data_IF_588416170702
#
_entry.id   IF_588416170702
#
_cell.length_a   1.000
_cell.length_b   1.000
_cell.length_c   1.000
_cell.angle_alpha   90.00
_cell.angle_beta   90.00
_cell.angle_gamma   90.00
#
_symmetry.space_group_name_H-M   'P 1'
#
loop_
_entity.id
_entity.type
_entity.pdbx_description
1 polymer ?
#
# COMPACT_ATOMS: atom_id res chain seq x y z
N UNK A 1 4.77 -75.54 11.26
CA UNK A 1 4.56 -74.28 10.21
C UNK A 1 4.60 -72.74 10.70
N UNK A 2 5.55 -71.89 9.93
CA UNK A 2 5.89 -70.53 10.63
C UNK A 2 5.44 -69.79 9.13
N UNK A 3 4.51 -69.25 9.31
CA UNK A 3 4.45 -68.13 7.68
C UNK A 3 5.18 -67.12 8.16
N UNK A 4 6.47 -66.97 7.00
CA UNK A 4 7.20 -65.42 7.03
C UNK A 4 6.13 -64.92 6.45
N UNK A 5 5.36 -63.24 6.96
CA UNK A 5 4.50 -62.11 5.51
C UNK A 5 5.93 -61.18 5.24
N UNK A 6 5.73 -60.87 4.35
CA UNK A 6 7.38 -60.30 3.79
C UNK A 6 6.68 -58.66 4.22
N UNK A 7 7.37 -57.88 4.77
CA UNK A 7 7.03 -56.30 4.63
C UNK A 7 7.75 -55.81 3.93
N UNK A 8 6.74 -55.20 2.71
CA UNK A 8 6.99 -54.44 1.87
C UNK A 8 7.32 -52.74 2.41
N UNK A 9 8.51 -52.57 2.14
CA UNK A 9 8.90 -51.03 2.39
C UNK A 9 7.87 -50.09 1.65
N UNK A 10 7.89 -49.46 2.30
CA UNK A 10 7.15 -48.39 1.82
C UNK A 10 8.44 -47.27 1.17
N UNK A 11 9.05 -47.19 -0.09
CA UNK A 11 9.56 -46.08 -0.46
C UNK A 11 8.97 -44.74 -0.13
N UNK A 12 9.69 -44.25 0.97
CA UNK A 12 9.21 -42.82 0.83
C UNK A 12 10.26 -42.19 -0.49
N UNK A 13 9.13 -41.30 -1.55
CA UNK A 13 9.72 -40.54 -2.33
C UNK A 13 10.54 -39.53 -1.89
N UNK A 14 11.43 -39.12 -1.32
CA UNK A 14 12.18 -37.76 -0.96
C UNK A 14 12.11 -37.05 -2.57
N UNK A 15 11.18 -35.99 -2.18
CA UNK A 15 10.78 -34.99 -3.09
C UNK A 15 12.02 -33.91 -2.70
N UNK A 16 13.18 -34.21 -3.21
CA UNK A 16 14.65 -32.99 -3.29
C UNK A 16 13.96 -32.15 -3.68
N UNK A 17 13.72 -30.64 -3.09
CA UNK A 17 13.94 -29.79 -3.67
C UNK A 17 14.68 -29.51 -3.93
N UNK A 18 14.86 -29.23 -5.81
CA UNK A 18 15.62 -28.60 -6.13
C UNK A 18 16.38 -27.16 -5.51
N UNK A 19 17.25 -26.82 -4.74
CA UNK A 19 17.71 -25.75 -4.31
C UNK A 19 18.36 -24.86 -5.78
N UNK A 20 17.19 -24.21 -6.33
CA UNK A 20 17.25 -23.01 -7.48
C UNK A 20 18.66 -22.00 -6.92
N UNK A 21 19.80 -21.92 -7.31
CA UNK A 21 20.85 -21.28 -7.18
C UNK A 21 20.56 -19.89 -7.65
N UNK A 22 20.61 -18.66 -6.85
CA UNK A 22 20.27 -17.44 -6.81
C UNK A 22 21.15 -16.51 -8.06
N UNK A 23 22.34 -17.46 -8.08
CA UNK A 23 23.03 -16.99 -9.88
C UNK A 23 22.77 -17.12 -10.97
N UNK A 24 21.89 -18.50 -11.18
CA UNK A 24 20.92 -18.90 -12.19
C UNK A 24 19.69 -17.89 -12.42
N UNK A 25 19.20 -17.82 -11.53
CA UNK A 25 18.26 -16.70 -11.56
C UNK A 25 18.69 -15.18 -11.80
N UNK A 26 19.92 -14.99 -11.43
CA UNK A 26 20.46 -13.77 -12.35
C UNK A 26 21.04 -14.05 -13.69
N UNK A 27 21.49 -14.80 -13.63
CA UNK A 27 21.64 -15.33 -15.26
C UNK A 27 20.52 -15.21 -16.10
N UNK A 28 19.61 -15.59 -15.87
CA UNK A 28 18.63 -15.62 -16.81
C UNK A 28 17.81 -14.22 -16.65
N UNK A 29 17.57 -13.42 -15.77
CA UNK A 29 17.20 -11.95 -16.09
C UNK A 29 17.98 -11.35 -16.89
N UNK A 30 19.24 -11.50 -16.91
CA UNK A 30 20.42 -10.56 -17.51
C UNK A 30 20.54 -11.21 -18.87
N UNK A 31 19.57 -12.38 -19.13
CA UNK A 31 19.63 -12.53 -21.24
C UNK A 31 18.52 -12.23 -21.34
N UNK A 32 17.35 -10.77 -20.58
CA UNK A 32 16.07 -10.56 -21.04
C UNK A 32 15.26 -10.92 -20.49
N UNK A 33 15.18 -12.32 -20.03
CA UNK A 33 14.18 -13.97 -19.47
C UNK A 33 13.48 -13.08 -18.52
N UNK A 34 11.71 -13.63 -18.04
CA UNK A 34 11.27 -13.22 -16.71
C UNK A 34 11.19 -14.13 -16.31
N UNK A 35 11.46 -14.25 -15.35
CA UNK A 35 10.95 -15.32 -13.74
C UNK A 35 9.96 -15.43 -13.64
N UNK A 36 10.16 -16.64 -13.68
CA UNK A 36 8.71 -17.07 -12.91
C UNK A 36 7.78 -16.82 -12.14
N UNK A 37 6.77 -16.99 -11.34
CA UNK A 37 6.22 -16.74 -9.68
C UNK A 37 7.42 -17.17 -8.81
N UNK A 38 7.02 -18.38 -9.41
CA UNK A 38 7.76 -19.26 -8.21
C UNK A 38 9.37 -19.22 -8.26
N UNK A 39 10.20 -18.95 -9.58
CA UNK A 39 11.18 -18.57 -9.56
C UNK A 39 11.72 -17.16 -8.50
N UNK A 40 10.64 -15.70 -8.59
CA UNK A 40 10.94 -15.13 -8.68
C UNK A 40 10.75 -14.78 -6.72
N UNK A 41 9.84 -15.74 -6.27
CA UNK A 41 9.69 -16.43 -4.96
C UNK A 41 10.75 -17.01 -4.28
N UNK A 42 11.81 -17.77 -4.75
CA UNK A 42 12.56 -18.36 -4.52
C UNK A 42 13.70 -17.20 -4.17
N UNK A 43 14.11 -15.93 -5.12
CA UNK A 43 14.93 -15.27 -5.42
C UNK A 43 14.40 -14.12 -3.74
N UNK A 44 13.32 -13.51 -4.04
CA UNK A 44 13.42 -12.87 -3.00
C UNK A 44 12.77 -13.58 -1.49
N UNK A 45 13.04 -14.73 -1.46
CA UNK A 45 13.25 -15.75 -0.02
C UNK A 45 14.59 -15.57 0.25
N UNK A 46 15.72 -15.89 -0.67
CA UNK A 46 16.81 -15.66 -0.09
C UNK A 46 17.73 -14.23 0.31
N UNK A 47 16.76 -13.59 -0.88
CA UNK A 47 16.78 -12.26 -0.30
C UNK A 47 16.66 -11.50 0.82
N UNK A 48 15.27 -11.89 1.43
CA UNK A 48 14.78 -11.46 2.84
C UNK A 48 15.15 -12.36 3.83
N UNK A 49 15.77 -13.86 3.93
CA UNK A 49 16.23 -14.25 4.71
C UNK A 49 18.05 -14.25 4.68
N UNK A 50 18.64 -13.13 4.04
CA UNK A 50 19.94 -13.16 4.01
C UNK A 50 20.91 -14.06 3.86
N UNK A 51 19.98 -15.34 2.69
CA UNK A 51 21.20 -15.53 2.01
C UNK A 51 21.99 -15.31 1.15
N UNK A 52 21.25 -14.12 0.24
CA UNK A 52 21.94 -13.60 -1.21
C UNK A 52 22.63 -13.02 -0.27
N UNK A 53 24.13 -12.57 -0.84
CA UNK A 53 24.95 -11.42 -0.99
C UNK A 53 24.54 -9.90 -1.34
N UNK A 54 25.12 -9.27 -0.70
CA UNK A 54 24.82 -7.73 -1.06
C UNK A 54 24.76 -7.65 -3.04
N UNK A 55 26.36 -8.11 -3.47
CA UNK A 55 26.44 -8.04 -5.36
C UNK A 55 24.94 -8.62 -5.71
N UNK A 56 24.45 -9.70 -5.35
CA UNK A 56 23.66 -10.19 -5.95
C UNK A 56 22.45 -9.95 -5.48
N UNK A 57 21.50 -9.30 -4.68
CA UNK A 57 21.09 -8.56 -4.50
C UNK A 57 20.46 -7.34 -5.36
N UNK A 58 22.01 -6.29 -5.41
CA UNK A 58 22.32 -5.42 -6.19
C UNK A 58 22.17 -5.90 -7.60
N UNK A 59 22.70 -7.07 -8.35
CA UNK A 59 22.65 -7.21 -9.92
C UNK A 59 20.86 -7.72 -10.55
N UNK A 60 20.39 -8.64 -8.93
CA UNK A 60 19.28 -8.79 -9.96
C UNK A 60 17.72 -7.63 -9.99
N UNK A 61 18.17 -7.10 -8.83
CA UNK A 61 17.37 -6.13 -8.75
C UNK A 61 17.13 -5.05 -9.78
N UNK A 62 18.96 -4.56 -10.11
CA UNK A 62 18.67 -3.63 -11.36
C UNK A 62 18.53 -4.48 -12.94
N UNK A 63 18.87 -5.78 -12.81
CA UNK A 63 18.43 -6.37 -13.99
C UNK A 63 17.04 -6.65 -13.76
N UNK A 64 16.67 -6.71 -13.24
CA UNK A 64 15.11 -6.61 -13.32
C UNK A 64 14.39 -5.33 -13.62
N UNK A 65 14.58 -4.19 -13.17
CA UNK A 65 14.62 -2.95 -13.15
C UNK A 65 14.62 -2.24 -14.81
N UNK A 66 16.25 -2.64 -15.50
CA UNK A 66 16.65 -2.25 -16.71
C UNK A 66 15.92 -2.95 -17.69
N UNK A 67 15.37 -4.37 -17.74
CA UNK A 67 13.83 -5.38 -18.25
C UNK A 67 12.74 -4.67 -18.42
N UNK A 68 12.48 -3.86 -17.06
CA UNK A 68 11.30 -4.28 -16.41
C UNK A 68 10.22 -5.30 -15.92
N UNK A 69 9.81 -4.92 -14.87
CA UNK A 69 9.28 -5.70 -14.15
C UNK A 69 8.13 -6.74 -14.56
N UNK A 70 7.82 -7.87 -14.43
CA UNK A 70 6.73 -8.57 -14.94
C UNK A 70 5.79 -8.89 -13.63
N UNK A 71 4.45 -8.78 -13.80
CA UNK A 71 3.21 -9.24 -12.97
C UNK A 71 3.28 -10.37 -12.33
N UNK A 72 4.24 -11.39 -12.78
CA UNK A 72 4.69 -12.13 -12.12
C UNK A 72 6.03 -12.04 -11.00
N UNK A 73 6.43 -11.73 -11.64
CA UNK A 73 7.64 -11.37 -10.39
C UNK A 73 7.48 -10.30 -9.48
N UNK A 74 6.57 -9.31 -9.49
CA UNK A 74 6.03 -8.70 -8.93
C UNK A 74 5.16 -9.83 -7.78
N UNK A 75 4.48 -10.36 -8.28
CA UNK A 75 3.45 -11.59 -7.43
C UNK A 75 4.08 -11.99 -6.51
N UNK A 76 5.57 -12.73 -7.61
CA UNK A 76 6.59 -14.07 -5.85
C UNK A 76 7.09 -13.31 -5.05
N UNK A 77 7.17 -11.53 -5.38
CA UNK A 77 8.13 -11.21 -4.36
C UNK A 77 7.06 -10.99 -3.26
N UNK A 78 5.74 -9.81 -3.52
CA UNK A 78 4.37 -9.69 -2.50
C UNK A 78 4.50 -10.72 -1.70
N UNK A 79 4.63 -12.38 -2.40
CA UNK A 79 3.88 -13.46 -1.76
C UNK A 79 5.01 -13.86 -0.61
N UNK A 80 5.98 -13.73 -0.84
CA UNK A 80 7.25 -13.90 0.05
C UNK A 80 7.13 -12.55 1.01
N UNK A 81 7.13 -11.69 0.84
CA UNK A 81 6.99 -10.13 1.97
C UNK A 81 5.63 -10.40 2.51
N UNK A 82 4.48 -10.94 2.09
CA UNK A 82 3.01 -11.72 2.76
C UNK A 82 3.15 -12.59 3.86
N UNK A 83 4.20 -13.24 3.42
CA UNK A 83 4.42 -14.46 4.34
C UNK A 83 5.41 -14.31 5.57
N UNK A 84 6.03 -13.11 5.61
CA UNK A 84 7.05 -12.84 6.74
C UNK A 84 6.94 -11.35 7.04
N UNK A 85 5.44 -11.21 6.76
CA UNK A 85 5.19 -9.50 7.76
C UNK A 85 4.04 -10.43 9.21
N UNK A 86 4.64 -9.04 9.74
CA UNK A 86 3.72 -9.65 11.28
C UNK A 86 2.27 -9.16 11.02
N UNK A 87 1.62 -9.67 10.98
CA UNK A 87 0.22 -9.55 11.00
C UNK A 87 -0.70 -8.84 11.82
N UNK A 88 -1.81 -7.93 11.70
CA UNK A 88 -2.88 -7.61 12.57
C UNK A 88 -4.13 -7.75 12.14
N UNK A 89 -5.14 -7.72 13.25
CA UNK A 89 -6.53 -8.25 12.55
C UNK A 89 -7.24 -7.44 12.69
N UNK A 90 -7.91 -6.91 11.49
CA UNK A 90 -8.66 -5.74 10.92
C UNK A 90 -9.69 -6.42 10.87
N UNK A 91 -11.17 -6.11 10.62
CA UNK A 91 -12.47 -6.64 10.14
C UNK A 91 -12.33 -6.79 8.93
N UNK A 92 -13.22 -7.67 7.94
CA UNK A 92 -13.32 -8.14 6.82
C UNK A 92 -13.36 -7.27 5.50
N UNK A 93 -14.18 -6.41 5.77
CA UNK A 93 -14.49 -5.25 5.29
C UNK A 93 -13.64 -4.04 5.34
N UNK A 94 -12.32 -3.62 6.16
CA UNK A 94 -11.35 -3.17 6.36
C UNK A 94 -10.89 -2.37 5.04
N UNK A 95 -10.45 -1.45 4.88
CA UNK A 95 -9.87 -0.85 3.12
C UNK A 95 -8.29 -0.45 3.77
N UNK A 96 -7.49 0.07 2.50
CA UNK A 96 -6.20 0.65 2.75
C UNK A 96 -6.65 1.77 1.81
N UNK A 97 -5.85 3.07 2.32
CA UNK A 97 -5.58 4.13 1.51
C UNK A 97 -4.05 4.85 1.22
N UNK A 98 -3.54 3.87 0.33
CA UNK A 98 -1.87 4.18 0.74
C UNK A 98 -1.37 4.68 -0.93
N UNK A 99 -0.27 4.82 -0.91
CA UNK A 99 0.43 5.59 -1.96
C UNK A 99 1.65 5.34 -2.19
N UNK A 100 2.32 4.62 -3.35
CA UNK A 100 3.88 4.19 -3.82
C UNK A 100 4.83 5.39 -2.93
N UNK A 101 4.45 6.54 -2.51
CA UNK A 101 5.52 7.37 -2.40
C UNK A 101 6.11 8.10 -3.85
N UNK A 102 7.29 8.78 -3.91
CA UNK A 102 8.04 9.13 -4.22
C UNK A 102 7.77 9.25 -5.73
N UNK A 103 6.51 10.04 -6.07
CA UNK A 103 6.31 10.91 -6.83
C UNK A 103 6.93 12.48 -7.17
N UNK A 104 7.70 12.51 -6.07
CA UNK A 104 8.59 13.80 -5.96
C UNK A 104 7.91 15.59 -5.95
N UNK A 105 6.21 14.94 -6.11
CA UNK A 105 5.38 16.26 -6.13
C UNK A 105 5.65 16.75 -4.49
N UNK A 106 5.91 16.44 -3.29
CA UNK A 106 6.10 17.39 -1.98
C UNK A 106 4.28 17.98 -1.99
N UNK A 107 3.35 16.99 -1.90
CA UNK A 107 1.96 17.26 -1.98
C UNK A 107 1.67 17.22 -0.58
N UNK A 108 1.34 17.56 0.14
CA UNK A 108 0.18 17.21 1.80
C UNK A 108 -0.38 15.73 1.36
N UNK A 109 -0.38 15.31 3.10
CA UNK A 109 -0.56 13.92 3.05
C UNK A 109 -1.86 13.43 2.67
N UNK A 110 -2.27 13.53 1.65
CA UNK A 110 -3.50 13.24 0.91
C UNK A 110 -4.00 11.95 1.68
N UNK A 111 -3.43 11.03 1.40
CA UNK A 111 -4.37 9.79 1.52
C UNK A 111 -4.00 9.47 2.99
N UNK A 112 -3.29 10.15 4.26
CA UNK A 112 -3.77 9.85 5.43
C UNK A 112 -4.71 11.08 6.03
N UNK A 113 -5.22 12.47 5.28
CA UNK A 113 -6.39 12.78 5.71
C UNK A 113 -7.69 11.99 5.15
N UNK A 114 -7.58 11.31 3.52
CA UNK A 114 -8.85 10.87 3.08
C UNK A 114 -8.98 9.23 3.88
N UNK A 115 -7.82 9.06 4.83
CA UNK A 115 -8.05 7.69 5.58
C UNK A 115 -8.56 7.86 6.80
N UNK A 116 -9.20 9.07 7.33
CA UNK A 116 -9.42 9.33 8.68
C UNK A 116 -10.92 9.55 7.97
N UNK A 117 -10.94 10.85 6.97
CA UNK A 117 -12.52 11.03 5.91
C UNK A 117 -13.15 9.59 6.30
N UNK A 118 -12.49 8.51 5.50
CA UNK A 118 -13.30 7.28 4.97
C UNK A 118 -13.42 6.38 6.31
N UNK A 119 -12.53 6.76 7.98
CA UNK A 119 -13.40 6.13 8.73
C UNK A 119 -14.47 6.82 9.82
N UNK A 120 -14.25 7.69 9.51
CA UNK A 120 -15.54 8.95 9.62
C UNK A 120 -16.78 8.85 9.33
N UNK A 121 -16.58 8.29 7.80
CA UNK A 121 -18.01 7.79 6.32
C UNK A 121 -18.45 6.15 7.39
N UNK A 122 -17.90 5.85 8.70
CA UNK A 122 -17.88 4.66 9.36
C UNK A 122 -17.65 3.09 7.92
N UNK A 123 -16.10 3.37 7.51
CA UNK A 123 -15.33 2.40 7.16
C UNK A 123 -14.23 2.07 7.45
N UNK A 124 -14.00 0.99 7.64
CA UNK A 124 -12.89 0.30 9.19
C UNK A 124 -11.60 0.70 8.37
N UNK A 125 -10.65 1.40 8.67
CA UNK A 125 -9.39 1.43 7.65
C UNK A 125 -8.45 1.20 8.55
N UNK A 126 -7.58 0.28 7.52
CA UNK A 126 -6.46 -0.75 8.15
C UNK A 126 -5.38 0.25 7.44
N UNK A 127 -4.66 1.49 7.68
CA UNK A 127 -3.99 2.73 6.88
C UNK A 127 -2.61 1.62 7.24
N UNK A 128 -1.96 1.26 5.99
CA UNK A 128 -0.14 0.79 5.78
C UNK A 128 0.50 2.32 5.47
N UNK A 129 1.88 2.53 6.42
CA UNK A 129 2.87 3.76 5.65
C UNK A 129 3.82 3.61 6.56
N UNK A 130 4.85 4.52 5.96
CA UNK A 130 5.78 4.73 6.40
C UNK A 130 6.77 6.55 6.63
N UNK A 131 7.38 6.55 7.30
CA UNK A 131 8.15 7.88 6.95
C UNK A 131 9.07 8.35 6.02
N UNK A 132 8.67 9.55 5.77
CA UNK A 132 9.07 9.99 4.46
C UNK A 132 10.66 9.58 3.89
N UNK A 133 11.13 8.98 3.08
CA UNK A 133 12.51 9.09 2.34
C UNK A 133 12.74 9.54 0.98
N UNK A 134 11.91 10.52 0.93
CA UNK A 134 12.49 11.59 -0.66
C UNK A 134 11.24 12.77 -0.11
N UNK A 135 10.26 13.04 0.56
CA UNK A 135 9.27 13.84 0.51
C UNK A 135 9.54 14.30 2.06
N UNK A 136 8.71 15.74 2.32
CA UNK A 136 9.15 16.53 3.61
C UNK A 136 8.11 15.71 4.73
N UNK A 137 7.20 14.80 4.58
CA UNK A 137 6.55 14.56 5.72
C UNK A 137 5.69 13.16 5.24
N UNK A 138 5.88 12.12 5.80
CA UNK A 138 5.15 10.81 5.52
C UNK A 138 3.79 10.29 6.62
N UNK A 139 3.37 9.77 6.15
CA UNK A 139 2.58 9.17 6.93
C UNK A 139 2.39 8.98 8.30
N UNK A 140 3.64 8.50 8.63
CA UNK A 140 4.40 8.55 10.01
C UNK A 140 4.42 9.38 10.96
N UNK A 141 5.18 10.34 10.11
CA UNK A 141 5.59 12.04 10.50
C UNK A 141 4.11 12.57 10.60
N UNK A 142 3.53 12.78 9.79
CA UNK A 142 2.19 13.52 10.28
C UNK A 142 0.97 12.91 11.29
N UNK A 143 1.61 11.31 11.39
CA UNK A 143 0.13 10.80 12.30
C UNK A 143 1.15 11.37 13.93
N UNK A 144 2.13 11.12 13.78
CA UNK A 144 3.34 11.49 15.39
C UNK A 144 2.38 12.96 15.20
N UNK A 145 2.92 13.90 14.42
CA UNK A 145 2.44 15.01 14.70
C UNK A 145 1.17 15.75 15.49
N UNK A 146 0.24 14.63 14.98
CA UNK A 146 -1.36 14.49 15.57
C UNK A 146 -1.08 14.16 16.55
N UNK A 147 -0.48 13.74 17.46
CA UNK A 147 -0.40 13.30 18.62
C UNK A 147 -0.35 11.35 18.87
N UNK A 148 -1.22 10.70 17.35
CA UNK A 148 -0.96 9.25 17.34
C UNK A 148 0.66 8.65 17.67
N UNK A 149 0.07 7.66 18.07
CA UNK A 149 1.30 6.98 19.14
C UNK A 149 1.65 5.79 17.75
N UNK A 150 2.26 5.61 16.87
CA UNK A 150 2.49 4.58 15.98
C UNK A 150 3.76 3.46 16.60
N UNK A 151 4.20 3.23 17.55
CA UNK A 151 4.89 2.69 18.05
C UNK A 151 4.05 1.37 18.51
N UNK A 152 3.12 0.65 18.48
CA UNK A 152 2.16 -0.48 18.58
C UNK A 152 2.24 -1.30 18.56
N UNK A 153 2.16 -2.60 19.23
CA UNK A 153 2.25 -3.95 18.82
C UNK A 153 0.70 -4.56 17.70
N UNK A 154 0.95 -5.40 17.03
CA UNK A 154 -0.31 -5.88 16.30
C UNK A 154 -1.54 -5.78 16.79
N UNK A 155 -1.80 -6.22 18.25
CA UNK A 155 -2.48 -6.55 18.83
C UNK A 155 -2.95 -4.70 19.27
N UNK A 156 -2.27 -3.90 20.04
CA UNK A 156 -3.06 -2.82 20.14
C UNK A 156 -3.89 -2.11 18.96
N UNK A 157 -3.03 -2.10 17.66
CA UNK A 157 -3.46 -1.54 16.32
C UNK A 157 -4.62 -2.24 16.05
N UNK A 158 -4.82 -3.29 16.30
CA UNK A 158 -6.27 -3.99 16.12
C UNK A 158 -7.43 -3.33 17.00
N UNK A 159 -6.84 -3.09 18.16
CA UNK A 159 -8.04 -2.28 19.34
C UNK A 159 -8.26 -0.81 18.35
N UNK A 160 -7.07 -0.29 18.27
CA UNK A 160 -7.24 0.82 17.46
C UNK A 160 -8.21 1.34 16.28
N UNK A 161 -8.73 -0.16 15.21
CA UNK A 161 -8.93 -0.36 14.20
C UNK A 161 -10.59 -0.61 14.79
N UNK A 162 -10.79 -1.10 15.78
CA UNK A 162 -12.02 -1.50 16.62
C UNK A 162 -12.40 -0.35 17.17
N UNK A 163 -12.06 0.52 17.82
CA UNK A 163 -12.39 1.43 18.49
C UNK A 163 -12.36 3.22 17.96
N UNK A 164 -11.42 3.18 17.21
CA UNK A 164 -11.31 4.26 16.74
C UNK A 164 -12.15 4.40 14.88
N UNK A 165 -11.87 2.90 14.41
CA UNK A 165 -12.76 2.91 13.13
C UNK A 165 -11.03 3.03 12.21
N UNK A 166 -9.49 3.51 12.63
CA UNK A 166 -8.73 3.59 12.01
C UNK A 166 -7.45 3.26 13.44
N UNK A 167 -7.01 2.41 12.26
CA UNK A 167 -5.02 1.81 12.69
C UNK A 167 -4.06 1.91 12.05
N UNK A 168 -3.26 2.39 12.48
CA UNK A 168 -1.56 2.95 11.42
C UNK A 168 -0.85 1.76 11.50
N UNK A 169 -0.18 0.92 10.66
CA UNK A 169 0.45 -0.26 10.49
C UNK A 169 1.84 0.64 10.08
N UNK A 170 3.21 0.87 10.91
CA UNK A 170 3.86 1.82 10.71
C UNK A 170 4.84 0.66 10.40
N UNK A 171 5.69 0.41 8.68
CA UNK A 171 6.48 -0.35 8.07
C UNK A 171 7.32 -0.91 8.32
N UNK A 172 8.34 -0.36 8.72
CA UNK A 172 9.29 -1.24 9.85
C UNK A 172 9.14 -1.87 10.71
N UNK A 173 8.12 -2.05 11.71
CA UNK A 173 7.38 -2.74 12.53
C UNK A 173 7.11 -3.98 11.97
N UNK A 174 6.45 -4.09 10.97
CA UNK A 174 5.58 -4.86 10.17
C UNK A 174 6.14 -5.90 9.40
N UNK A 175 7.23 -5.36 8.86
CA UNK A 175 8.28 -6.14 8.00
C UNK A 175 9.64 -6.40 8.35
N UNK A 176 10.07 -7.30 9.31
CA UNK A 176 11.63 -7.23 10.11
C UNK A 176 12.40 -7.30 9.00
N UNK A 177 11.78 -8.80 7.67
CA UNK A 177 12.88 -9.31 7.01
C UNK A 177 13.70 -8.46 5.87
N UNK A 178 13.02 -6.71 5.39
CA UNK A 178 13.69 -5.99 4.89
C UNK A 178 15.11 -5.20 5.52
N UNK A 179 14.96 -5.43 6.76
CA UNK A 179 16.69 -5.25 7.36
C UNK A 179 17.42 -6.03 6.40
N UNK A 180 17.09 -7.15 6.08
CA UNK A 180 18.56 -7.95 5.15
C UNK A 180 18.63 -7.45 3.71
N UNK A 181 17.58 -6.23 3.07
CA UNK A 181 18.14 -5.70 2.00
C UNK A 181 18.21 -4.02 2.35
N UNK A 182 17.61 -3.67 3.29
CA UNK A 182 18.11 -1.86 3.01
C UNK A 182 19.09 -1.10 2.72
N UNK A 183 20.18 -2.06 3.12
CA UNK A 183 21.90 -1.87 3.07
C UNK A 183 21.65 -1.36 1.73
N UNK A 184 21.80 -2.84 0.45
CA UNK A 184 21.91 -2.61 -0.90
C UNK A 184 20.85 -1.90 -1.64
N UNK A 185 19.10 -1.19 -0.94
CA UNK A 185 18.80 -0.56 -1.23
C UNK A 185 19.43 0.66 -0.78
N UNK A 186 19.97 1.17 0.04
CA UNK A 186 20.37 2.68 0.43
C UNK A 186 21.69 3.32 -1.00
N UNK A 187 22.27 1.65 -0.88
CA UNK A 187 23.78 1.58 -1.74
C UNK A 187 23.33 1.84 -2.98
N UNK A 188 22.36 1.42 -3.91
CA UNK A 188 21.61 1.63 -5.31
C UNK A 188 21.60 2.84 -5.63
N UNK A 189 21.32 3.83 -4.36
CA UNK A 189 20.03 5.09 -4.89
C UNK A 189 18.84 5.40 -6.09
N UNK A 190 18.60 3.94 -6.07
CA UNK A 190 17.99 4.24 -7.40
C UNK A 190 16.24 3.12 -7.01
N UNK A 191 15.12 3.73 -7.53
CA UNK A 191 14.17 2.69 -7.32
C UNK A 191 14.32 1.29 -7.49
N UNK A 192 13.48 0.30 -7.28
CA UNK A 192 13.52 -1.30 -7.74
C UNK A 192 12.32 -1.49 -7.57
N UNK A 193 12.14 -3.06 -7.77
CA UNK A 193 11.13 -3.77 -7.45
C UNK A 193 10.30 -3.16 -6.05
N UNK A 194 11.14 -3.01 -5.16
CA UNK A 194 10.96 -3.01 -3.85
C UNK A 194 9.66 -1.66 -3.25
N UNK A 195 9.82 -1.02 -4.02
CA UNK A 195 8.96 0.15 -4.08
C UNK A 195 7.72 0.43 -4.45
N UNK A 196 7.39 -1.01 -5.36
CA UNK A 196 6.40 -1.45 -5.45
C UNK A 196 5.89 -1.90 -3.94
N UNK A 197 6.31 -2.62 -3.71
CA UNK A 197 5.73 -3.88 -2.72
C UNK A 197 5.13 -3.31 -1.76
N UNK A 198 5.61 -2.34 -0.89
CA UNK A 198 4.81 -1.70 -0.15
C UNK A 198 3.47 -1.71 -0.15
N UNK A 199 2.86 -0.77 -0.66
CA UNK A 199 1.33 -0.92 -0.72
C UNK A 199 0.41 -2.26 -1.12
N UNK A 200 1.62 -3.41 -1.41
CA UNK A 200 0.82 -4.64 -1.91
C UNK A 200 1.08 -5.36 -0.49
N UNK A 201 1.51 -5.19 0.34
CA UNK A 201 1.71 -6.17 1.58
C UNK A 201 1.00 -5.34 2.74
N UNK A 202 -0.17 -4.85 2.69
CA UNK A 202 -0.86 -4.51 3.62
C UNK A 202 -0.95 -5.54 4.91
N UNK A 203 -0.15 -5.27 6.39
CA UNK A 203 -0.34 -6.51 7.28
C UNK A 203 -1.17 -7.18 7.91
N UNK A 204 -1.97 -6.43 7.52
CA UNK A 204 -3.92 -6.52 8.01
C UNK A 204 -4.54 -7.45 6.67
N UNK A 205 -3.84 -7.44 5.96
CA UNK A 205 -4.21 -8.79 4.64
C UNK A 205 -5.63 -7.59 4.32
N UNK A 206 -5.86 -6.83 4.03
CA UNK A 206 -7.37 -6.22 3.31
C UNK A 206 -6.94 -6.68 1.59
N UNK A 207 -8.45 -6.78 1.56
CA UNK A 207 -8.87 -6.78 0.18
C UNK A 207 -9.31 -6.20 -0.79
N UNK A 208 -9.79 -4.84 0.12
CA UNK A 208 -10.16 -3.44 -0.42
C UNK A 208 -9.38 -2.51 -0.11
N UNK A 209 -8.63 -2.16 -1.30
CA UNK A 209 -7.52 -0.75 -1.50
C UNK A 209 -7.16 0.25 -2.37
N UNK A 210 -7.31 1.22 -2.18
CA UNK A 210 -7.32 2.40 -3.16
C UNK A 210 -5.29 2.49 -2.95
N UNK A 211 -4.91 2.57 -4.11
CA UNK A 211 -3.42 2.77 -4.08
C UNK A 211 -3.25 3.62 -5.40
N UNK A 212 -2.24 4.53 -4.61
CA UNK A 212 -1.65 5.58 -5.31
C UNK A 212 -0.55 5.38 -6.26
N UNK A 213 -0.19 5.50 -7.70
CA UNK A 213 1.15 4.91 -8.15
C UNK A 213 2.57 6.03 -8.70
N UNK A 214 3.52 6.06 -8.45
CA UNK A 214 4.33 6.78 -8.87
C UNK A 214 4.38 7.19 -10.25
N UNK A 215 3.87 6.31 -11.10
CA UNK A 215 3.64 6.25 -12.46
C UNK A 215 2.79 5.24 -13.48
N UNK A 216 1.94 5.86 -14.16
CA UNK A 216 0.48 5.28 -15.06
C UNK A 216 0.92 4.11 -15.30
N UNK A 217 2.29 3.82 -15.50
CA UNK A 217 2.79 2.53 -16.08
C UNK A 217 1.77 1.35 -15.26
N UNK A 218 1.77 1.40 -14.04
CA UNK A 218 2.11 0.53 -12.92
C UNK A 218 0.26 0.33 -12.96
N UNK A 219 -0.07 1.27 -12.79
CA UNK A 219 -1.72 1.15 -12.68
C UNK A 219 -2.52 -0.39 -13.36
N UNK A 220 -2.04 -0.87 -14.17
CA UNK A 220 -2.67 -1.87 -15.10
C UNK A 220 -2.01 -3.14 -13.85
N UNK A 221 -0.54 -3.68 -14.38
CA UNK A 221 0.20 -4.70 -13.58
C UNK A 221 0.07 -4.84 -12.19
N UNK A 222 0.13 -3.79 -11.75
CA UNK A 222 -0.20 -4.09 -9.91
C UNK A 222 -1.73 -4.06 -9.35
N UNK A 223 -2.87 -3.71 -10.16
CA UNK A 223 -4.31 -4.36 -10.05
C UNK A 223 -4.04 -5.81 -10.62
N UNK A 224 -3.43 -6.26 -11.92
CA UNK A 224 -3.04 -8.13 -11.92
C UNK A 224 -2.50 -8.44 -10.74
N UNK A 225 -1.86 -8.19 -10.31
CA UNK A 225 -0.85 -8.81 -9.06
C UNK A 225 -1.84 -8.65 -8.12
N UNK A 226 -2.19 -8.04 -7.59
CA UNK A 226 -3.01 -8.13 -6.56
C UNK A 226 -4.84 -8.80 -7.01
N UNK A 227 -5.16 -8.84 -8.16
CA UNK A 227 -6.10 -10.09 -8.41
C UNK A 227 -5.54 -10.97 -8.36
N UNK A 228 -4.56 -11.98 -8.45
CA UNK A 228 -3.67 -12.51 -8.30
C UNK A 228 -3.32 -13.43 -7.08
N UNK A 229 -3.52 -12.04 -5.84
CA UNK A 229 -2.96 -12.24 -4.08
C UNK A 229 -4.69 -12.28 -4.06
N UNK A 230 -5.47 -12.30 -4.75
CA UNK A 230 -6.98 -12.36 -4.19
C UNK A 230 -7.72 -11.26 -3.67
N UNK A 231 -7.23 -9.89 -3.88
CA UNK A 231 -7.64 -8.78 -3.78
C UNK A 231 -9.26 -8.91 -4.39
N UNK A 232 -10.44 -8.36 -3.62
CA UNK A 232 -11.59 -8.00 -3.76
C UNK A 232 -12.17 -6.67 -4.81
N UNK A 233 -11.77 -5.42 -4.46
CA UNK A 233 -12.11 -4.46 -5.27
C UNK A 233 -10.32 -3.33 -4.95
N UNK A 234 -10.00 -3.07 -6.14
CA UNK A 234 -8.95 -2.11 -5.78
C UNK A 234 -9.01 -1.09 -6.88
N UNK A 235 -8.98 -0.30 -6.71
CA UNK A 235 -8.35 1.40 -7.36
C UNK A 235 -6.62 1.55 -7.45
N UNK A 236 -6.40 1.30 -8.43
CA UNK A 236 -4.62 1.70 -8.67
C UNK A 236 -4.88 3.16 -9.76
N UNK A 237 -4.19 3.98 -8.47
CA UNK A 237 -4.69 5.34 -9.64
C UNK A 237 -3.16 6.28 -9.72
N UNK A 238 -3.05 7.03 -10.96
CA UNK A 238 -2.60 8.03 -10.81
C UNK A 238 -2.87 9.44 -11.65
N UNK A 239 -2.16 10.62 -10.97
CA UNK A 239 -2.79 11.69 -11.54
C UNK A 239 -2.17 12.30 -12.97
N UNK A 240 -3.02 13.28 -13.61
CA UNK A 240 -1.80 13.48 -14.93
C UNK A 240 -0.86 14.45 -13.93
N UNK A 241 -0.91 15.11 -13.47
CA UNK A 241 0.47 16.16 -12.57
C UNK A 241 1.70 14.97 -11.88
N UNK A 242 1.28 13.64 -12.07
CA UNK A 242 2.63 12.97 -11.68
C UNK A 242 2.14 12.77 -10.19
N UNK A 243 1.40 13.09 -9.88
CA UNK A 243 0.53 12.49 -7.96
C UNK A 243 0.19 11.01 -8.39
N UNK A 244 0.88 10.38 -6.87
CA UNK A 244 0.50 9.18 -6.47
C UNK A 244 -0.83 9.41 -5.66
N UNK A 245 -1.52 9.82 -6.46
CA UNK A 245 -3.15 10.19 -5.75
C UNK A 245 -4.32 10.40 -6.49
N UNK A 246 -5.29 10.95 -6.85
CA UNK A 246 -6.45 11.53 -7.16
C UNK A 246 -5.99 12.52 -6.77
N UNK A 247 -6.10 13.43 -8.28
CA UNK A 247 -5.25 15.02 -8.35
C UNK A 247 -6.58 16.00 -8.45
N UNK A 248 -6.86 17.13 -8.09
CA UNK A 248 -7.51 18.36 -8.33
C UNK A 248 -7.20 18.94 -9.83
N UNK A 249 -5.93 18.83 -10.17
CA UNK A 249 -5.13 19.66 -10.87
C UNK A 249 -5.77 18.89 -12.38
N UNK A 250 -6.10 18.00 -12.44
CA UNK A 250 -6.39 17.29 -13.40
C UNK A 250 -7.32 15.82 -14.14
N UNK A 251 -7.24 15.39 -14.82
CA UNK A 251 -7.75 13.98 -14.30
C UNK A 251 -6.66 12.96 -13.80
N UNK A 252 -7.58 11.90 -13.29
CA UNK A 252 -6.84 10.84 -13.15
C UNK A 252 -6.98 9.48 -13.89
N UNK A 253 -6.14 8.80 -13.91
CA UNK A 253 -5.91 7.30 -14.57
C UNK A 253 -6.02 6.42 -13.49
N UNK A 254 -7.27 5.77 -13.66
CA UNK A 254 -7.89 4.69 -13.09
C UNK A 254 -8.04 3.55 -13.58
N UNK A 255 -7.17 2.62 -12.73
CA UNK A 255 -7.38 0.81 -13.05
C UNK A 255 -8.53 -0.16 -11.96
N UNK A 256 -9.21 -0.10 -12.03
CA UNK A 256 -9.97 -0.43 -11.29
C UNK A 256 -10.29 -2.49 -11.11
N UNK A 257 -10.41 -3.25 -10.22
CA UNK A 257 -10.28 -4.32 -10.03
C UNK A 257 -11.65 -4.42 -9.55
N UNK A 258 -12.70 -5.04 -9.82
CA UNK A 258 -14.27 -4.99 -9.54
C UNK A 258 -15.21 -6.03 -10.02
N UNK A 259 -15.63 -7.09 -8.89
CA UNK A 259 -16.49 -8.62 -9.66
C UNK A 259 -15.65 -9.20 -10.59
N UNK A 260 -14.08 -9.36 -10.27
CA UNK A 260 -12.79 -9.95 -10.73
C UNK A 260 -12.50 -9.22 -12.48
N UNK A 261 -12.74 -8.44 -12.63
CA UNK A 261 -12.89 -7.60 -14.01
C UNK A 261 -11.73 -6.67 -14.03
N UNK A 262 -10.66 -6.49 -14.86
CA UNK A 262 -10.19 -5.33 -14.49
C UNK A 262 -11.06 -4.05 -15.89
N UNK A 263 -10.68 -2.87 -15.20
CA UNK A 263 -11.09 -2.09 -16.19
C UNK A 263 -10.38 -0.72 -16.45
N UNK A 264 -9.95 0.02 -17.03
CA UNK A 264 -9.49 1.08 -17.30
C UNK A 264 -10.42 2.37 -17.52
N UNK A 265 -10.23 3.49 -16.45
CA UNK A 265 -10.92 4.56 -16.87
C UNK A 265 -9.99 6.04 -16.33
N UNK A 266 -10.85 7.37 -16.82
CA UNK A 266 -10.33 8.47 -16.22
C UNK A 266 -11.42 8.79 -14.97
N UNK A 267 -10.73 9.60 -14.14
CA UNK A 267 -11.89 10.54 -13.23
C UNK A 267 -11.22 12.19 -13.18
N UNK A 268 -12.29 12.65 -13.15
CA UNK A 268 -11.78 14.04 -13.38
C UNK A 268 -12.65 14.97 -11.56
N UNK A 269 -12.00 16.01 -11.14
CA UNK A 269 -12.66 16.58 -10.06
C UNK A 269 -13.79 17.85 -10.96
N UNK A 270 -14.35 17.73 -11.83
CA UNK A 270 -15.60 18.13 -12.33
C UNK A 270 -16.95 16.83 -12.51
N UNK A 271 -16.19 16.09 -11.90
CA UNK A 271 -17.37 14.67 -11.94
C UNK A 271 -17.91 14.83 -10.96
N UNK A 272 -17.62 15.40 -9.95
CA UNK A 272 -18.33 15.58 -8.20
C UNK A 272 -18.41 17.38 -8.35
N UNK A 273 -18.10 18.29 -9.02
CA UNK A 273 -18.63 19.60 -9.44
C UNK A 273 -17.25 19.90 -8.61
N UNK A 274 -15.98 20.04 -8.39
CA UNK A 274 -15.17 20.56 -8.13
C UNK A 274 -14.31 21.11 -9.37
N UNK A 275 -13.75 22.21 -9.15
CA UNK A 275 -12.83 23.54 -9.82
C UNK A 275 -11.58 22.38 -9.84
N UNK A 276 -11.12 22.51 -11.29
CA UNK A 276 -9.54 22.31 -11.38
C UNK A 276 -8.76 23.50 -10.31
N UNK A 277 -7.90 22.76 -10.02
CA UNK A 277 -6.87 23.92 -9.16
C UNK A 277 -5.50 24.08 -9.63
N UNK A 278 -4.47 24.52 -9.32
CA UNK A 278 -2.73 24.35 -9.87
C UNK A 278 -2.35 23.70 -8.95
N UNK A 279 -1.43 23.17 -9.47
CA UNK A 279 -0.85 21.89 -8.29
C UNK A 279 -0.04 22.56 -7.48
N UNK A 280 0.62 23.56 -7.37
CA UNK A 280 1.03 24.31 -6.43
C UNK A 280 -0.01 24.09 -5.16
N UNK A 281 -1.71 24.50 -5.18
CA UNK A 281 -2.55 24.38 -4.21
C UNK A 281 -2.50 23.29 -3.47
N UNK A 282 -1.59 22.26 -3.97
CA UNK A 282 -1.93 20.41 -3.34
C UNK A 282 -0.49 20.35 -2.27
N UNK A 283 0.88 21.49 -2.82
CA UNK A 283 1.52 21.59 -1.61
C UNK A 283 1.56 21.09 -0.25
N UNK A 284 2.14 20.68 0.22
CA UNK A 284 2.25 20.09 1.49
C UNK A 284 3.72 21.07 2.51
N UNK A 285 3.87 21.04 3.58
CA UNK A 285 4.97 21.29 4.18
C UNK A 285 5.57 20.09 4.67
N UNK A 286 6.13 20.45 6.09
CA UNK A 286 6.51 19.51 6.98
C UNK A 286 5.48 18.50 7.78
N UNK A 287 6.20 18.19 8.92
CA UNK A 287 5.25 17.17 9.59
C UNK A 287 4.26 18.01 9.92
N UNK A 288 4.76 19.31 10.86
CA UNK A 288 3.98 20.22 11.93
C UNK A 288 2.26 20.62 10.72
N UNK A 289 3.52 21.37 9.65
CA UNK A 289 2.52 22.07 8.74
C UNK A 289 1.27 21.24 8.07
N UNK A 290 1.87 19.66 7.69
CA UNK A 290 0.77 18.94 6.98
C UNK A 290 -0.27 18.18 8.39
N UNK A 291 0.05 18.37 9.40
CA UNK A 291 -0.86 17.95 11.10
C UNK A 291 -1.66 19.00 10.43
N UNK A 292 -1.09 20.03 10.69
CA UNK A 292 -2.35 21.51 11.03
C UNK A 292 -3.24 21.39 9.46
N UNK A 293 -2.63 21.18 8.26
CA UNK A 293 -3.52 21.21 7.90
C UNK A 293 -4.80 20.26 7.46
N UNK A 294 -4.14 18.97 8.14
CA UNK A 294 -5.17 18.13 7.90
C UNK A 294 -5.92 18.51 9.23
N UNK A 295 -5.68 18.94 10.45
CA UNK A 295 -7.18 19.84 11.20
C UNK A 295 -7.43 21.05 10.49
N UNK A 296 -7.68 21.69 9.71
CA UNK A 296 -8.23 22.93 9.12
C UNK A 296 -9.31 21.67 8.58
N UNK A 297 -8.80 20.99 7.77
CA UNK A 297 -9.81 20.09 6.75
C UNK A 297 -10.86 19.35 7.40
N UNK A 298 -10.48 18.69 8.76
CA UNK A 298 -11.49 17.85 9.32
C UNK A 298 -12.25 18.69 10.39
N UNK A 299 -11.64 19.91 10.53
CA UNK A 299 -12.92 21.23 10.82
C UNK A 299 -13.45 21.95 10.32
N UNK A 300 -13.44 21.69 8.84
CA UNK A 300 -14.49 21.78 7.87
C UNK A 300 -13.98 23.22 7.32
N UNK A 301 -12.77 23.49 7.24
CA UNK A 301 -12.20 24.42 6.72
C UNK A 301 -12.48 23.92 4.83
N UNK A 302 -12.70 25.54 4.18
CA UNK A 302 -13.10 24.97 3.38
C UNK A 302 -11.63 25.72 1.89
N UNK A 303 -10.69 24.27 1.40
CA UNK A 303 -9.38 24.72 1.34
C UNK A 303 -9.13 24.09 -0.06
N UNK A 304 -8.63 24.45 -1.08
CA UNK A 304 -7.76 23.37 -1.86
C UNK A 304 -7.35 21.95 -1.19
N UNK A 305 -6.71 21.39 -0.19
CA UNK A 305 -6.63 20.49 0.63
C UNK A 305 -7.68 19.61 0.95
N UNK A 306 -8.60 20.19 1.08
CA UNK A 306 -10.16 19.61 1.98
C UNK A 306 -10.53 19.01 0.70
N UNK A 307 -11.03 19.50 -0.81
CA UNK A 307 -11.16 18.95 -1.86
C UNK A 307 -10.21 18.08 -2.59
N UNK A 308 -9.11 17.71 -2.40
CA UNK A 308 -8.57 16.80 -2.83
C UNK A 308 -8.52 15.35 -1.64
N UNK A 309 -8.60 15.84 -0.52
CA UNK A 309 -8.60 14.62 0.48
C UNK A 309 -10.26 13.90 0.35
N UNK A 310 -11.68 14.58 0.28
CA UNK A 310 -12.43 14.18 0.05
C UNK A 310 -12.77 14.05 -1.07
N UNK A 311 -11.71 13.93 -2.28
CA UNK A 311 -12.19 13.13 -3.53
C UNK A 311 -11.35 11.99 -3.26
N UNK A 312 -10.73 11.86 -2.64
CA UNK A 312 -9.53 10.60 -2.30
C UNK A 312 -10.12 9.67 -1.43
N UNK A 313 -10.87 10.00 -0.38
CA UNK A 313 -12.12 9.90 0.81
C UNK A 313 -13.17 9.20 -0.12
N UNK A 314 -13.87 9.92 -1.17
CA UNK A 314 -14.93 9.25 -2.59
C UNK A 314 -14.52 8.17 -2.75
N UNK A 315 -13.49 7.99 -3.30
CA UNK A 315 -13.08 6.92 -4.13
C UNK A 315 -12.87 5.51 -3.15
N UNK A 316 -12.28 5.63 -2.20
CA UNK A 316 -11.90 4.73 -1.31
C UNK A 316 -13.15 4.68 -0.69
N UNK A 317 -14.67 5.39 -0.55
CA UNK A 317 -15.88 5.03 -0.10
C UNK A 317 -16.64 3.62 -1.49
N UNK A 318 -16.05 4.34 -2.82
CA UNK A 318 -16.13 3.30 -3.66
C UNK A 318 -16.10 1.83 -3.82
N UNK A 319 -14.33 1.70 -3.60
CA UNK A 319 -13.46 0.81 -3.22
C UNK A 319 -14.38 -0.11 -2.05
N UNK A 320 -14.82 0.18 -1.45
CA UNK A 320 -15.39 -0.05 0.05
C UNK A 320 -16.69 -0.67 -0.07
N UNK A 321 -17.23 -0.34 -1.34
CA UNK A 321 -18.51 -0.56 -1.37
C UNK A 321 -19.50 0.32 -0.67
N UNK A 322 -19.16 1.13 0.02
CA UNK A 322 -20.13 2.40 1.11
C UNK A 322 -20.89 3.13 0.01
N UNK A 323 -19.87 3.29 -1.07
CA UNK A 323 -20.72 4.37 -2.29
C UNK A 323 -20.97 3.35 -3.48
N UNK A 324 -21.95 3.60 -3.98
CA UNK A 324 -22.28 2.92 -5.81
C UNK A 324 -21.31 3.80 -6.69
N UNK A 325 -21.12 5.24 -6.89
CA UNK A 325 -20.37 6.17 -7.41
C UNK A 325 -19.62 7.46 -7.02
N UNK A 326 -18.84 8.30 -7.54
CA UNK A 326 -17.68 8.57 -7.02
C UNK A 326 -18.56 10.13 -6.57
N UNK A 327 -19.87 10.51 -7.24
CA UNK A 327 -20.53 11.33 -6.39
C UNK A 327 -21.52 11.24 -5.36
N UNK A 328 -21.71 9.96 -4.98
CA UNK A 328 -22.06 9.89 -3.65
C UNK A 328 -21.30 9.55 -2.98
N UNK A 329 -20.05 9.18 -3.13
CA UNK A 329 -18.86 9.11 -2.51
C UNK A 329 -18.22 10.27 -1.51
N UNK A 330 -18.25 11.27 -2.80
CA UNK A 330 -18.02 12.31 -2.25
C UNK A 330 -19.03 13.22 -1.20
N UNK A 331 -20.21 12.88 -1.68
CA UNK A 331 -21.22 13.47 -0.73
C UNK A 331 -20.77 13.03 0.72
N UNK A 332 -20.94 11.52 0.94
CA UNK A 332 -20.65 10.48 2.30
C UNK A 332 -19.41 11.27 2.61
N UNK A 333 -18.29 11.45 1.92
CA UNK A 333 -17.07 12.11 2.79
C UNK A 333 -17.20 13.59 3.18
N UNK A 334 -17.41 14.64 2.28
CA UNK A 334 -17.76 15.69 2.58
C UNK A 334 -19.06 15.65 4.14
N UNK A 335 -20.14 14.66 4.00
CA UNK A 335 -20.83 14.94 5.12
C UNK A 335 -20.12 13.97 6.74
N UNK A 336 -18.97 13.05 6.62
CA UNK A 336 -18.29 13.06 7.87
C UNK A 336 -17.08 13.89 8.31
N UNK A 337 -17.07 14.91 7.22
CA UNK A 337 -16.00 16.34 7.91
C UNK A 337 -16.96 17.29 7.75
N UNK A 338 -17.85 17.23 8.06
CA UNK A 338 -19.03 18.89 7.71
C UNK A 338 -20.13 18.06 9.16
N UNK A 339 -19.86 16.83 9.73
CA UNK A 339 -20.44 16.50 10.87
C UNK A 339 -19.66 16.19 12.33
N UNK A 340 -18.15 16.48 11.52
CA UNK A 340 -17.27 16.27 12.78
C UNK A 340 -17.22 15.01 13.28
N UNK A 341 -17.37 13.53 12.76
CA UNK A 341 -17.75 12.35 12.40
C UNK A 341 -15.71 11.97 11.93
N UNK A 342 -15.25 12.63 11.31
CA UNK A 342 -13.88 12.58 10.57
C UNK A 342 -13.10 13.13 11.96
N UNK A 343 -13.53 14.43 12.60
CA UNK A 343 -12.67 14.82 13.79
C UNK A 343 -12.12 14.07 14.65
N UNK A 344 -13.79 13.43 15.01
CA UNK A 344 -13.73 12.81 16.38
C UNK A 344 -13.03 11.08 15.84
N UNK A 345 -13.00 10.58 14.62
CA UNK A 345 -11.76 9.18 14.99
C UNK A 345 -10.88 9.50 14.68
N UNK A 346 -9.88 10.56 14.69
CA UNK A 346 -8.47 11.23 14.99
C UNK A 346 -8.75 11.44 16.16
N UNK A 347 -9.37 12.29 16.86
CA UNK A 347 -9.27 12.59 18.55
C UNK A 347 -9.15 10.75 19.62
N UNK A 348 -10.59 9.90 18.76
CA UNK A 348 -10.46 9.17 19.33
C UNK A 348 -8.98 7.88 19.38
N UNK A 349 -8.59 7.80 18.19
CA UNK A 349 -7.03 7.16 17.44
C UNK A 349 -5.92 7.82 18.26
N UNK A 350 -6.10 9.03 18.96
CA UNK A 350 -5.31 9.56 19.60
C UNK A 350 -5.24 8.77 20.76
N UNK A 351 -6.58 9.28 21.51
CA UNK A 351 -6.43 8.30 23.23
C UNK A 351 -6.31 6.71 23.13
N UNK A 352 -7.37 6.18 21.95
CA UNK A 352 -6.61 4.52 22.28
C UNK A 352 -5.27 4.24 21.97
N UNK A 353 -4.64 4.90 20.65
CA UNK A 353 -2.92 4.38 20.18
C UNK A 353 -2.37 4.96 21.90
N UNK A 354 -2.81 6.12 22.60
CA UNK A 354 -1.77 6.08 23.83
C UNK A 354 -2.31 5.69 25.19
N UNK A 355 -3.15 4.91 25.38
CA UNK A 355 -4.02 4.17 26.29
C UNK A 355 -2.98 2.37 26.38
N UNK A 356 -1.97 2.59 26.25
CA UNK A 356 -1.34 1.08 26.09
C UNK A 356 -0.11 1.24 27.16
#
# INVERSE_FOLDING_TARGET
>A
MKSRLAQRGRGSIEVRAVTVEFRSLIAKVATGAVLTRDEAAVAFEQMMSGEATPSQMGGLLMALRVRGESVDEITGAVSVMRAKMLRVHAPPDAIDVVGTGGDASGSFNISTCAALIVAGAGVPVAKHGNRALSSRSGAADVLSALGVNIELSPEQIGVCIREAGIGFMFAPAHHPAMKNVAATRVELGTRTLFNLLGPLSNPAGVRRQMIGVFSKHWTEPLAQVLKNLGAESIWIVHGSDGLDEITTSGPTSVTALENGAIRNFQISPEDVGLPKVKPEALRGGDAAANAKAIEDVLEGKKTPLRDVALLNAAAALVVAGKAKELKAGFALAAHAVDSGEAEGRLDRLIVVSNDG
#
